data_IF_426218862299
#
_entry.id   IF_426218862299
#
_cell.length_a   1.000
_cell.length_b   1.000
_cell.length_c   1.000
_cell.angle_alpha   90.00
_cell.angle_beta   90.00
_cell.angle_gamma   90.00
#
_symmetry.space_group_name_H-M   'P 1'
#
loop_
_entity.id
_entity.type
_entity.pdbx_description
1 polymer ?
#
# COMPACT_ATOMS: atom_id res chain seq x y z
N UNK A 1 1.24 11.98 42.48
CA UNK A 1 1.95 12.61 41.73
C UNK A 1 2.29 11.36 40.53
N UNK A 2 2.95 10.04 40.71
CA UNK A 2 3.10 9.34 39.58
C UNK A 2 1.70 8.54 38.68
N UNK A 3 0.78 8.52 39.82
CA UNK A 3 -0.70 7.97 38.87
C UNK A 3 -1.11 8.84 37.89
N UNK A 4 -0.92 10.38 38.18
CA UNK A 4 -1.77 11.30 37.71
C UNK A 4 -0.78 11.67 35.90
N UNK A 5 0.43 11.25 35.91
CA UNK A 5 0.96 11.04 35.25
C UNK A 5 0.57 10.11 34.13
N UNK A 6 0.30 9.04 34.49
CA UNK A 6 0.26 8.05 33.95
C UNK A 6 -1.50 8.10 32.85
N UNK A 7 -2.33 8.35 33.99
CA UNK A 7 -3.56 8.58 33.03
C UNK A 7 -3.67 9.89 31.89
N UNK A 8 -2.72 10.60 32.24
CA UNK A 8 -2.51 11.74 31.05
C UNK A 8 -1.69 11.17 29.93
N UNK A 9 -0.58 10.63 30.15
CA UNK A 9 0.14 9.45 29.07
C UNK A 9 -1.07 8.71 28.37
N UNK A 10 -1.88 8.50 29.14
CA UNK A 10 -2.63 7.45 28.89
C UNK A 10 -3.64 7.77 27.70
N UNK A 11 -4.17 9.08 28.18
CA UNK A 11 -5.20 10.02 27.63
C UNK A 11 -4.93 10.61 26.12
N UNK A 12 -3.35 10.85 25.88
CA UNK A 12 -2.91 11.11 25.25
C UNK A 12 -2.77 10.05 24.40
N UNK A 13 -2.37 8.91 24.50
CA UNK A 13 -2.34 7.67 23.47
C UNK A 13 -4.02 7.36 23.09
N UNK A 14 -4.71 7.82 23.71
CA UNK A 14 -5.77 6.95 23.07
C UNK A 14 -6.27 8.80 22.13
N UNK A 15 -5.63 9.42 22.42
CA UNK A 15 -6.58 10.52 21.72
C UNK A 15 -5.68 10.24 20.11
N UNK A 16 -4.21 10.19 19.82
CA UNK A 16 -3.87 9.71 19.04
C UNK A 16 -4.15 8.51 18.03
N UNK A 17 -4.65 7.55 18.69
CA UNK A 17 -5.20 6.35 18.15
C UNK A 17 -6.55 6.69 16.71
N UNK A 18 -7.28 7.49 17.80
CA UNK A 18 -8.58 7.95 17.33
C UNK A 18 -8.35 9.09 16.19
N UNK A 19 -7.33 9.49 16.42
CA UNK A 19 -6.85 10.48 15.04
C UNK A 19 -6.16 10.08 14.05
N UNK A 20 -5.58 8.80 14.47
CA UNK A 20 -4.68 7.94 13.25
C UNK A 20 -5.97 7.20 12.13
N UNK A 21 -7.25 6.18 13.05
CA UNK A 21 -7.74 5.60 12.61
C UNK A 21 -8.64 6.74 11.82
N UNK A 22 -9.76 7.75 12.03
CA UNK A 22 -9.94 8.70 10.81
C UNK A 22 -9.03 9.13 9.72
N UNK A 23 -7.50 9.10 10.04
CA UNK A 23 -6.37 9.77 8.99
C UNK A 23 -6.81 8.61 8.08
N UNK A 24 -6.69 7.44 8.39
CA UNK A 24 -6.97 5.94 7.52
C UNK A 24 -8.07 5.66 6.86
N UNK A 25 -9.02 5.86 7.43
CA UNK A 25 -10.30 5.92 6.60
C UNK A 25 -10.59 6.92 5.50
N UNK A 26 -10.31 7.73 5.85
CA UNK A 26 -10.32 8.95 4.95
C UNK A 26 -9.08 8.62 3.62
N UNK A 27 -8.05 8.11 3.59
CA UNK A 27 -7.38 7.59 3.10
C UNK A 27 -7.54 6.54 2.38
N UNK A 28 -8.15 5.66 2.90
CA UNK A 28 -8.55 4.40 2.41
C UNK A 28 -10.16 4.81 1.17
N UNK A 29 -10.59 5.45 1.54
CA UNK A 29 -12.22 5.94 1.22
C UNK A 29 -11.57 6.99 -0.23
N UNK A 30 -10.55 7.24 -0.21
CA UNK A 30 -9.75 8.06 -1.16
C UNK A 30 -9.02 7.36 -2.05
N UNK A 31 -8.53 6.59 -1.37
CA UNK A 31 -7.99 4.93 -2.39
C UNK A 31 -9.44 4.70 -3.39
N UNK A 32 -9.79 4.19 -2.78
CA UNK A 32 -11.22 3.28 -3.05
C UNK A 32 -12.00 3.95 -3.79
N UNK A 33 -11.87 5.08 -4.35
CA UNK A 33 -12.45 6.12 -5.24
C UNK A 33 -11.50 6.32 -6.47
N UNK A 34 -10.57 6.49 -6.00
CA UNK A 34 -8.99 6.90 -7.24
C UNK A 34 -9.11 4.78 -7.95
N UNK A 35 -9.45 4.39 -7.24
CA UNK A 35 -9.45 3.16 -7.93
C UNK A 35 -10.82 2.88 -8.91
N UNK A 36 -11.96 3.11 -8.01
CA UNK A 36 -13.31 3.31 -9.09
C UNK A 36 -12.73 3.97 -10.31
N UNK A 37 -12.19 4.95 -9.84
CA UNK A 37 -11.60 6.47 -11.21
C UNK A 37 -10.60 6.04 -12.11
N UNK A 38 -10.01 4.41 -11.71
CA UNK A 38 -8.89 4.13 -12.56
C UNK A 38 -7.79 4.69 -12.49
N UNK A 39 -7.89 5.41 -11.69
CA UNK A 39 -6.52 6.59 -11.59
C UNK A 39 -5.30 5.79 -10.66
N UNK A 40 -5.09 4.98 -11.00
CA UNK A 40 -3.52 3.99 -10.44
C UNK A 40 -2.76 4.86 -9.92
N UNK A 41 -1.85 5.53 -10.10
CA UNK A 41 -1.06 6.75 -9.07
C UNK A 41 -1.51 7.14 -8.42
N UNK A 42 -2.98 7.54 -8.21
CA UNK A 42 -3.35 8.36 -6.88
C UNK A 42 -3.58 6.78 -6.16
N UNK A 43 -4.16 5.96 -6.34
CA UNK A 43 -4.28 4.56 -5.53
C UNK A 43 -3.04 4.37 -5.04
N UNK A 44 -2.12 4.09 -5.87
CA UNK A 44 -0.77 3.55 -4.78
C UNK A 44 -0.11 4.96 -3.75
N UNK A 45 -0.39 6.30 -4.41
CA UNK A 45 -0.48 7.45 -3.17
C UNK A 45 -1.10 7.12 -1.82
N UNK A 46 -2.25 6.97 -2.05
CA UNK A 46 -3.43 6.55 -1.16
C UNK A 46 -3.08 5.79 -0.51
N UNK A 47 -3.25 4.21 -0.60
CA UNK A 47 -3.57 3.14 -0.32
C UNK A 47 -2.08 2.85 0.54
N UNK A 48 -0.16 3.78 -0.12
CA UNK A 48 0.84 3.06 0.54
C UNK A 48 0.73 4.00 1.75
N UNK A 49 -0.22 5.04 2.33
CA UNK A 49 -0.36 5.47 3.36
C UNK A 49 -1.04 5.32 4.19
N UNK A 50 -2.57 4.86 3.82
CA UNK A 50 -3.21 4.08 4.64
C UNK A 50 -2.72 2.93 5.08
N UNK A 51 -1.93 2.07 4.43
CA UNK A 51 -1.80 0.36 4.68
C UNK A 51 0.01 0.78 6.08
N UNK A 52 0.90 1.92 5.36
CA UNK A 52 1.43 2.00 6.71
C UNK A 52 0.54 2.91 7.84
N UNK A 53 -0.51 3.22 8.36
CA UNK A 53 -1.06 4.00 9.18
C UNK A 53 -1.87 2.42 9.65
N UNK A 54 -2.34 1.45 9.01
CA UNK A 54 -2.48 0.44 9.65
C UNK A 54 -1.82 -0.99 9.88
N UNK A 55 -0.18 -0.99 9.46
CA UNK A 55 0.53 -1.52 10.06
C UNK A 55 0.37 -2.48 9.13
N UNK A 56 0.07 -2.65 7.40
CA UNK A 56 -0.39 -3.28 6.54
C UNK A 56 -1.10 -4.49 7.17
N UNK A 57 -2.02 -4.56 7.70
CA UNK A 57 -3.82 -5.61 7.98
C UNK A 57 -4.19 -5.75 6.67
N UNK A 58 -4.55 -4.75 6.16
CA UNK A 58 -5.89 -4.90 4.76
C UNK A 58 -5.48 -5.30 3.90
N UNK A 59 -5.22 -6.69 4.29
CA UNK A 59 -4.87 -7.81 2.10
C UNK A 59 -5.44 -7.32 1.04
N UNK A 60 -6.56 -7.23 1.41
CA UNK A 60 -7.16 -6.84 0.24
C UNK A 60 -6.67 -5.65 -1.00
N UNK A 61 -6.65 -4.46 0.21
CA UNK A 61 -5.56 -3.21 -0.38
C UNK A 61 -4.27 -3.55 -0.64
N UNK A 62 -3.52 -4.45 0.22
CA UNK A 62 -2.46 -4.38 -0.29
C UNK A 62 -2.32 -4.75 -1.60
N UNK A 63 -2.92 -6.20 -1.99
CA UNK A 63 -3.18 -6.41 -3.43
C UNK A 63 -3.63 -5.88 -4.20
N UNK A 64 -4.37 -4.89 -4.11
CA UNK A 64 -5.07 -3.82 -4.95
C UNK A 64 -3.97 -3.13 -4.92
N UNK A 65 -3.07 -2.44 -4.11
CA UNK A 65 -2.28 -1.55 -4.39
C UNK A 65 -1.16 -1.73 -5.15
N UNK A 66 -1.05 -3.61 -5.27
CA UNK A 66 0.69 -4.19 -5.79
C UNK A 66 -0.46 -4.02 -7.28
N UNK A 67 -1.20 -4.22 -7.76
CA UNK A 67 -2.21 -4.00 -8.81
C UNK A 67 -2.00 -2.70 -9.42
N UNK A 68 -2.26 -1.65 -8.60
CA UNK A 68 -3.07 -0.05 -9.02
C UNK A 68 -0.96 0.19 -9.31
N UNK A 69 -0.07 0.07 -8.67
CA UNK A 69 1.25 0.00 -9.05
C UNK A 69 1.63 -0.73 -10.34
N UNK A 70 1.41 -1.83 -10.86
CA UNK A 70 1.41 -2.44 -12.15
C UNK A 70 1.21 -1.51 -13.02
N UNK A 71 -0.15 -0.80 -13.16
CA UNK A 71 -1.01 -0.35 -14.06
C UNK A 71 -0.39 0.73 -14.33
N UNK A 72 0.23 1.42 -13.19
CA UNK A 72 0.89 2.75 -13.13
C UNK A 72 2.33 2.80 -13.40
N UNK A 73 3.05 1.52 -13.78
CA UNK A 73 4.37 1.32 -14.22
C UNK A 73 5.25 1.78 -13.07
N UNK A 74 4.61 1.35 -11.76
CA UNK A 74 5.36 1.70 -10.31
C UNK A 74 5.96 0.18 -9.98
N UNK A 75 6.96 -0.15 -10.70
CA UNK A 75 6.93 -1.82 -10.82
C UNK A 75 7.68 -2.47 -9.53
N UNK A 76 8.24 -1.49 -8.84
CA UNK A 76 9.01 -1.79 -7.47
C UNK A 76 7.96 -1.36 -6.99
N UNK A 77 7.29 -0.66 -6.49
CA UNK A 77 5.68 -0.84 -6.04
C UNK A 77 5.43 -1.79 -5.95
N UNK A 78 4.78 -2.41 -7.32
CA UNK A 78 3.91 -3.32 -7.44
C UNK A 78 4.69 -4.70 -6.60
N UNK A 79 6.04 -4.74 -7.41
CA UNK A 79 6.72 -6.07 -6.61
C UNK A 79 6.86 -5.93 -5.17
N UNK A 80 7.08 -5.17 -4.42
CA UNK A 80 6.96 -4.62 -3.11
C UNK A 80 5.77 -5.25 -2.53
N UNK A 81 4.51 -4.93 -2.93
CA UNK A 81 3.23 -5.25 -2.49
C UNK A 81 2.85 -6.64 -2.67
N UNK A 82 2.74 -7.03 -4.03
CA UNK A 82 2.58 -8.22 -4.29
C UNK A 82 3.62 -9.24 -3.38
N UNK A 83 5.32 -9.28 -2.96
CA UNK A 83 5.75 -9.53 -2.27
C UNK A 83 5.04 -9.89 -0.73
N UNK A 84 4.61 -8.74 -0.22
CA UNK A 84 3.31 -8.86 0.87
C UNK A 84 2.35 -9.63 1.02
N UNK A 85 1.49 -9.37 -0.36
CA UNK A 85 0.41 -10.48 -0.42
C UNK A 85 0.99 -11.89 -0.02
N UNK A 86 2.00 -12.20 -0.83
CA UNK A 86 2.48 -13.80 -1.05
C UNK A 86 2.92 -13.89 0.35
N UNK A 87 3.36 -13.27 1.32
CA UNK A 87 3.68 -13.41 2.61
C UNK A 87 2.71 -13.66 3.44
N UNK A 88 1.48 -12.97 3.34
CA UNK A 88 0.51 -13.12 4.10
C UNK A 88 -0.33 -14.15 3.84
N UNK A 89 -0.08 -14.84 3.07
CA UNK A 89 -1.23 -15.96 1.66
C UNK A 89 -2.39 -15.54 1.56
N UNK A 90 -2.28 -14.17 0.72
CA UNK A 90 -3.50 -13.53 0.43
C UNK A 90 -3.58 -13.63 -1.17
N UNK A 91 -3.99 -14.25 -1.94
CA UNK A 91 -4.31 -14.74 -3.41
C UNK A 91 -3.00 -14.92 -4.09
N UNK A 92 -2.38 -15.80 -2.92
CA UNK A 92 -1.26 -15.84 -3.46
C UNK A 92 -0.53 -16.55 -4.84
N UNK A 93 -1.75 -17.14 -5.70
CA UNK A 93 -1.27 -17.17 -7.01
C UNK A 93 -1.22 -16.37 -7.67
N UNK A 94 -2.16 -15.41 -7.69
CA UNK A 94 -2.20 -14.39 -8.65
C UNK A 94 -1.09 -13.20 -8.28
N UNK A 95 -0.61 -13.35 -6.98
CA UNK A 95 0.41 -12.16 -6.56
C UNK A 95 1.65 -12.76 -7.01
N UNK A 96 2.06 -13.95 -6.98
CA UNK A 96 3.24 -14.73 -8.15
C UNK A 96 2.97 -14.36 -9.44
N UNK A 97 1.93 -14.07 -9.66
CA UNK A 97 1.61 -13.85 -11.25
C UNK A 97 2.09 -12.46 -11.07
N UNK A 98 1.36 -11.72 -10.16
CA UNK A 98 1.51 -10.36 -10.90
C UNK A 98 3.14 -9.95 -10.22
N UNK A 99 3.90 -10.57 -9.32
CA UNK A 99 5.09 -10.42 -9.13
C UNK A 99 6.07 -10.89 -10.78
N UNK A 100 5.88 -11.97 -11.23
CA UNK A 100 6.32 -12.06 -12.49
C UNK A 100 6.33 -11.04 -13.53
N UNK A 101 4.98 -10.52 -13.96
CA UNK A 101 4.76 -9.68 -14.81
C UNK A 101 5.15 -8.15 -14.32
N UNK A 102 5.51 -8.08 -13.02
CA UNK A 102 6.45 -6.97 -12.90
C UNK A 102 7.98 -7.10 -13.17
N UNK A 103 8.01 -7.77 -12.79
CA UNK A 103 9.65 -8.01 -13.03
C UNK A 103 9.98 -7.99 -14.08
N UNK A 104 9.24 -8.65 -15.15
CA UNK A 104 9.08 -8.47 -16.80
C UNK A 104 9.14 -6.91 -17.59
N UNK A 105 8.18 -6.52 -17.09
CA UNK A 105 7.75 -5.12 -17.37
C UNK A 105 8.66 -4.60 -16.93
N UNK A 106 9.30 -4.43 -15.99
CA UNK A 106 10.90 -3.44 -15.06
C UNK A 106 12.07 -4.40 -16.23
N UNK A 107 12.12 -5.44 -16.07
CA UNK A 107 13.33 -5.73 -17.45
C UNK A 107 12.98 -5.41 -18.92
N UNK A 108 12.35 -5.24 -19.15
CA UNK A 108 11.97 -4.73 -20.77
C UNK A 108 11.81 -3.28 -20.66
N UNK A 109 11.26 -2.42 -19.97
CA UNK A 109 11.65 -1.39 -19.64
C UNK A 109 13.18 -0.25 -19.44
N UNK A 110 13.98 -1.19 -18.84
CA UNK A 110 15.73 -1.42 -18.62
C UNK A 110 16.18 -1.67 -20.07
N UNK A 111 15.60 -2.54 -21.04
CA UNK A 111 16.47 -3.14 -22.06
C UNK A 111 15.95 -1.88 -23.12
N UNK A 112 14.61 -1.19 -23.29
CA UNK A 112 14.24 -0.15 -23.82
C UNK A 112 15.42 0.86 -23.60
N UNK A 113 15.49 1.31 -22.32
CA UNK A 113 16.36 2.42 -22.37
C UNK A 113 17.95 2.48 -22.57
N UNK A 114 18.09 1.45 -22.20
CA UNK A 114 19.45 0.74 -22.99
C UNK A 114 19.90 0.54 -24.29
N UNK A 115 18.73 0.28 -25.00
CA UNK A 115 18.85 0.29 -26.61
C UNK A 115 18.84 1.83 -26.83
N UNK A 116 17.96 2.36 -26.17
CA UNK A 116 17.73 4.35 -27.02
C UNK A 116 19.20 4.76 -26.47
N UNK A 117 19.50 4.75 -25.27
CA UNK A 117 21.26 5.67 -25.13
C UNK A 117 22.08 4.91 -26.29
#
# INVERSE_FOLDING_TARGET
>A
MKKIILLLAFCLSVGNLFAQDANADKLREEGDAAMTAKNYPEVVTKYSEYLKLTNYEDESRIFNCAFAAYNAKKYDDAIKFYDMAIQKGYKADDAYVGKAMSLRSQDKAADFTATVE
#
